data_IF_923418079826
#
_entry.id   IF_923418079826
#
_cell.length_a   1.000
_cell.length_b   1.000
_cell.length_c   1.000
_cell.angle_alpha   90.00
_cell.angle_beta   90.00
_cell.angle_gamma   90.00
#
_symmetry.space_group_name_H-M   'P 1'
#
loop_
_entity.id
_entity.type
_entity.pdbx_description
1 polymer ?
#
# COMPACT_ATOMS: atom_id res chain seq x y z
N UNK A 1 29.05 0.98 18.56
CA UNK A 1 28.19 0.39 18.83
C UNK A 1 26.72 0.65 18.11
N UNK A 2 26.15 -0.61 17.56
CA UNK A 2 24.91 -0.57 16.77
C UNK A 2 23.81 -1.35 17.83
N UNK A 3 22.47 -0.84 18.12
CA UNK A 3 21.75 -1.06 18.98
C UNK A 3 20.34 -1.15 18.19
N UNK A 4 19.23 -2.43 17.93
CA UNK A 4 18.05 -2.63 17.62
C UNK A 4 17.34 -3.45 17.77
N UNK A 5 16.76 -2.80 19.24
CA UNK A 5 15.55 -3.72 20.12
C UNK A 5 14.10 -3.20 19.17
N UNK A 6 13.17 -4.35 19.71
CA UNK A 6 11.93 -4.63 19.56
C UNK A 6 11.22 -4.64 20.90
N UNK A 7 10.63 -4.03 20.93
CA UNK A 7 9.72 -4.34 22.54
C UNK A 7 8.16 -4.22 21.82
N UNK A 8 7.99 -6.14 21.44
CA UNK A 8 6.89 -6.24 20.76
C UNK A 8 5.31 -5.85 22.15
N UNK A 9 5.12 -5.63 23.33
CA UNK A 9 4.53 -5.55 24.20
C UNK A 9 3.93 -4.03 24.16
N UNK A 10 4.75 -3.27 24.03
CA UNK A 10 5.11 -1.75 24.21
C UNK A 10 4.97 -1.36 22.67
N UNK A 11 5.31 -2.14 21.47
CA UNK A 11 4.35 -1.81 20.40
C UNK A 11 6.05 -0.44 19.80
N UNK A 12 6.99 -0.72 20.36
CA UNK A 12 8.74 0.65 20.14
C UNK A 12 9.38 -0.41 19.34
N UNK A 13 10.32 -0.08 18.66
CA UNK A 13 11.18 -0.10 18.18
C UNK A 13 12.66 0.86 19.20
N UNK A 14 13.58 0.53 19.12
CA UNK A 14 14.75 1.44 19.75
C UNK A 14 16.12 0.97 18.78
N UNK A 15 16.09 2.14 18.04
CA UNK A 15 17.79 2.51 17.50
C UNK A 15 18.59 3.24 17.51
N UNK A 16 19.92 2.30 17.82
CA UNK A 16 20.87 3.87 18.60
C UNK A 16 22.51 3.40 17.80
N UNK A 17 22.54 4.58 17.04
CA UNK A 17 24.16 3.83 16.53
C UNK A 17 25.20 4.93 16.91
N UNK A 18 26.31 4.39 17.68
CA UNK A 18 27.02 5.40 18.21
C UNK A 18 28.59 4.93 17.57
N UNK A 19 29.47 6.12 17.69
CA UNK A 19 30.48 5.72 16.64
C UNK A 19 31.44 5.69 17.56
N UNK A 20 32.47 5.06 18.50
CA UNK A 20 33.54 5.46 19.67
C UNK A 20 34.35 5.32 19.39
N UNK A 21 35.95 5.81 19.59
CA UNK A 21 37.26 5.89 19.34
C UNK A 21 37.11 4.31 18.31
N UNK A 22 38.00 4.13 17.78
CA UNK A 22 38.91 4.79 16.76
C UNK A 22 37.91 5.29 15.30
N UNK A 23 36.58 5.36 15.30
CA UNK A 23 36.01 5.48 14.26
C UNK A 23 35.66 7.29 14.32
N UNK A 24 35.95 7.96 13.64
CA UNK A 24 35.71 9.39 12.98
C UNK A 24 34.45 9.56 13.17
N UNK A 25 33.97 10.43 13.91
CA UNK A 25 32.08 11.04 13.56
C UNK A 25 31.68 11.43 11.98
N UNK A 26 30.76 11.11 11.33
CA UNK A 26 29.96 10.64 10.09
C UNK A 26 29.96 12.00 9.89
N UNK A 27 30.04 13.07 8.89
CA UNK A 27 29.58 14.00 8.15
C UNK A 27 29.13 14.12 7.04
N UNK A 28 27.78 14.21 6.32
CA UNK A 28 26.73 14.32 4.73
C UNK A 28 25.46 14.56 5.23
N UNK A 29 24.94 14.26 4.55
CA UNK A 29 23.66 14.27 3.84
C UNK A 29 23.18 12.68 3.43
N UNK A 30 21.95 11.80 4.32
CA UNK A 30 22.15 10.69 4.06
C UNK A 30 20.48 9.96 4.68
N UNK A 31 20.37 8.60 4.25
CA UNK A 31 19.27 8.02 5.12
C UNK A 31 20.18 7.67 6.54
N UNK A 32 19.72 8.13 7.77
CA UNK A 32 20.59 7.19 8.85
C UNK A 32 19.78 6.24 9.19
N UNK A 33 18.40 5.88 9.59
CA UNK A 33 18.02 4.87 8.96
C UNK A 33 16.71 4.19 8.30
N UNK A 34 16.41 2.78 7.61
CA UNK A 34 15.54 2.25 6.96
C UNK A 34 14.84 1.59 7.56
N UNK A 35 13.53 1.42 8.21
CA UNK A 35 12.84 0.53 8.65
C UNK A 35 11.93 0.16 7.82
N UNK A 36 11.80 -1.38 7.69
CA UNK A 36 10.99 -2.23 6.92
C UNK A 36 9.95 -2.75 7.61
N UNK A 37 8.57 -2.64 7.77
CA UNK A 37 7.66 -3.19 8.08
C UNK A 37 6.80 -3.74 7.45
N UNK A 38 6.19 -5.39 7.64
CA UNK A 38 5.22 -5.85 7.41
C UNK A 38 4.03 -5.85 7.89
N UNK A 39 2.80 -5.08 7.14
CA UNK A 39 1.66 -6.07 8.29
C UNK A 39 1.32 -7.37 7.91
N UNK A 40 0.88 -7.71 9.14
CA UNK A 40 0.31 -8.81 9.08
C UNK A 40 -1.39 -9.21 8.35
N UNK A 41 -2.06 -8.31 8.13
CA UNK A 41 -3.67 -8.29 7.89
C UNK A 41 -3.84 -6.82 7.27
N UNK A 42 -5.73 -7.23 6.66
CA UNK A 42 -6.16 -5.80 6.63
C UNK A 42 -6.31 -4.75 7.92
N UNK A 43 -6.20 -3.61 7.86
CA UNK A 43 -6.43 -2.44 8.65
C UNK A 43 -5.38 -1.05 8.58
N UNK A 44 -5.96 -0.37 9.46
CA UNK A 44 -4.90 0.88 9.26
C UNK A 44 -4.40 0.44 11.03
N UNK A 45 -2.78 1.01 10.81
CA UNK A 45 -1.77 1.33 11.67
C UNK A 45 -1.44 2.44 11.18
N UNK A 46 -0.43 2.70 12.35
CA UNK A 46 0.28 4.16 12.69
C UNK A 46 1.84 3.90 12.82
N UNK A 47 2.63 4.51 11.90
CA UNK A 47 4.06 4.34 12.95
C UNK A 47 4.78 5.72 12.89
N UNK A 48 4.59 5.79 14.63
CA UNK A 48 4.96 7.39 14.98
C UNK A 48 6.45 7.52 15.10
N UNK A 49 7.82 8.39 14.92
CA UNK A 49 8.45 9.01 15.28
C UNK A 49 8.67 9.76 16.85
N UNK A 50 8.92 9.01 17.91
CA UNK A 50 8.53 9.72 18.97
C UNK A 50 10.10 10.30 19.76
N UNK A 51 11.14 9.94 19.35
CA UNK A 51 12.52 10.41 19.94
C UNK A 51 13.53 10.24 19.24
N UNK A 52 13.98 11.60 19.01
CA UNK A 52 15.13 11.62 17.60
C UNK A 52 16.63 12.12 18.86
N UNK A 53 17.40 11.66 18.97
CA UNK A 53 18.45 12.11 19.49
C UNK A 53 19.85 12.64 18.61
N UNK A 54 20.58 13.36 18.25
CA UNK A 54 21.76 13.31 17.74
C UNK A 54 23.01 13.75 18.26
N UNK A 55 24.15 13.02 18.29
CA UNK A 55 24.79 13.86 19.15
C UNK A 55 26.24 13.81 18.35
N UNK A 56 27.00 15.31 19.12
CA UNK A 56 28.63 15.08 18.15
C UNK A 56 29.21 14.32 18.94
N UNK A 57 30.72 14.21 18.44
CA UNK A 57 31.69 13.47 19.30
C UNK A 57 32.16 13.63 20.63
N UNK A 58 31.56 14.91 20.87
CA UNK A 58 31.60 15.46 22.43
C UNK A 58 30.97 15.52 22.97
N UNK A 59 29.66 14.71 22.53
CA UNK A 59 28.90 14.26 23.03
C UNK A 59 27.34 15.83 23.41
N UNK A 60 28.08 16.56 22.48
CA UNK A 60 26.88 17.76 22.68
C UNK A 60 25.64 17.47 21.39
N UNK A 61 24.39 17.82 21.76
CA UNK A 61 23.18 17.30 21.07
C UNK A 61 23.47 18.52 19.42
N UNK A 62 22.91 17.64 19.05
CA UNK A 62 23.22 18.10 17.40
C UNK A 62 21.23 18.64 17.45
N UNK A 63 20.77 19.97 17.01
CA UNK A 63 19.33 20.41 16.92
C UNK A 63 18.92 19.51 15.77
N UNK A 64 17.51 19.09 15.99
CA UNK A 64 17.30 18.00 15.08
C UNK A 64 15.58 18.86 14.60
N UNK A 65 15.00 18.84 13.73
CA UNK A 65 13.87 19.30 13.04
C UNK A 65 13.36 18.09 12.06
N UNK A 66 11.82 17.71 12.70
CA UNK A 66 11.37 16.67 12.37
C UNK A 66 10.08 17.03 11.66
N UNK A 67 10.42 16.95 10.34
CA UNK A 67 9.53 17.44 8.85
C UNK A 67 8.15 16.15 9.50
N UNK A 68 8.27 15.20 9.50
CA UNK A 68 6.55 14.21 9.70
C UNK A 68 7.38 13.45 10.84
N UNK A 69 6.61 13.03 11.23
CA UNK A 69 6.65 12.30 12.96
C UNK A 69 5.79 11.06 12.73
N UNK A 70 4.41 11.29 11.90
CA UNK A 70 3.35 9.88 11.77
C UNK A 70 3.40 9.97 10.45
N UNK A 71 3.21 8.41 9.74
CA UNK A 71 2.98 7.71 9.21
C UNK A 71 2.31 6.67 8.88
N UNK A 72 0.73 7.44 8.27
CA UNK A 72 -0.24 5.75 8.46
C UNK A 72 0.14 4.90 7.36
N UNK A 73 -0.46 3.60 7.90
CA UNK A 73 -0.22 2.14 7.03
C UNK A 73 -1.64 1.59 6.58
N UNK A 74 -2.24 1.52 5.51
CA UNK A 74 -3.58 1.35 5.19
C UNK A 74 -3.51 -0.05 4.43
N UNK A 75 -3.38 -1.13 4.78
CA UNK A 75 -3.93 -2.29 4.25
C UNK A 75 -5.62 -2.61 3.74
N UNK A 76 -5.67 -2.54 2.74
CA UNK A 76 -7.14 -2.94 2.54
C UNK A 76 -6.93 -4.02 1.65
N UNK A 77 -8.13 -5.29 1.84
CA UNK A 77 -8.41 -6.14 0.46
C UNK A 77 -8.18 -5.56 -0.85
N UNK A 78 -7.84 -6.12 -2.00
CA UNK A 78 -8.33 -6.07 -2.96
C UNK A 78 -9.87 -6.02 -3.46
N UNK A 79 -11.02 -4.94 -3.34
CA UNK A 79 -12.28 -4.88 -3.87
C UNK A 79 -12.09 -5.31 -4.90
N UNK A 80 -13.34 -6.81 -4.97
CA UNK A 80 -13.49 -7.45 -6.13
C UNK A 80 -14.19 -6.54 -7.02
N UNK A 81 -13.63 -5.39 -7.60
CA UNK A 81 -14.66 -4.93 -8.74
C UNK A 81 -16.03 -6.02 -9.37
N UNK A 82 -17.11 -5.95 -8.90
CA UNK A 82 -18.47 -6.69 -9.06
C UNK A 82 -18.37 -5.96 -10.64
N UNK A 83 -17.91 -7.16 -11.45
CA UNK A 83 -18.06 -6.73 -12.96
C UNK A 83 -19.83 -6.41 -13.00
N UNK A 84 -20.01 -5.45 -12.72
CA UNK A 84 -21.60 -5.62 -13.84
C UNK A 84 -21.76 -6.45 -14.30
N UNK A 85 -23.19 -7.60 -13.97
CA UNK A 85 -22.85 -8.71 -14.37
C UNK A 85 -23.43 -8.31 -16.12
N UNK A 86 -22.66 -8.53 -16.86
CA UNK A 86 -22.62 -8.56 -18.65
C UNK A 86 -24.33 -8.46 -18.76
N UNK A 87 -25.53 -7.53 -18.86
CA UNK A 87 -26.56 -8.19 -18.91
C UNK A 87 -27.16 -7.30 -18.43
N UNK A 88 -27.29 -5.97 -17.67
CA UNK A 88 -28.48 -5.05 -17.13
C UNK A 88 -28.19 -4.02 -18.18
N UNK A 89 -28.91 -4.18 -19.34
CA UNK A 89 -28.94 -2.71 -20.21
C UNK A 89 -30.30 -2.24 -19.37
N UNK A 90 -30.38 -1.19 -18.33
CA UNK A 90 -31.65 -0.16 -18.61
C UNK A 90 -32.45 0.52 -19.53
N UNK A 91 -33.38 -0.45 -20.15
CA UNK A 91 -34.04 0.27 -21.20
C UNK A 91 -34.97 1.35 -20.67
N UNK A 92 -34.15 2.58 -20.76
CA UNK A 92 -35.60 3.96 -20.59
C UNK A 92 -35.94 4.15 -22.16
N UNK A 93 -37.41 4.17 -22.01
CA UNK A 93 -38.67 4.01 -22.99
C UNK A 93 -38.17 5.39 -23.85
N UNK A 94 -38.08 4.51 -24.95
CA UNK A 94 -38.90 5.61 -26.48
C UNK A 94 -38.26 4.66 -27.69
N UNK A 95 -39.48 3.65 -27.60
CA UNK A 95 -39.84 3.10 -29.13
C UNK A 95 -38.81 2.90 -29.90
N UNK A 96 -38.49 1.55 -30.02
CA UNK A 96 -38.27 0.57 -30.64
C UNK A 96 -37.93 -1.02 -30.32
N UNK A 97 -38.87 -1.56 -30.69
CA UNK A 97 -38.68 -3.82 -29.96
C UNK A 97 -37.47 -3.83 -30.70
N UNK A 98 -37.02 -5.08 -29.33
CA UNK A 98 -36.05 -5.77 -29.64
C UNK A 98 -36.70 -7.36 -29.04
N UNK A 99 -37.14 -7.68 -29.94
CA UNK A 99 -37.49 -9.39 -29.29
C UNK A 99 -36.83 -10.13 -29.00
N UNK A 100 -35.54 -10.58 -27.39
CA UNK A 100 -34.55 -10.91 -27.52
C UNK A 100 -35.28 -12.90 -27.18
N UNK A 101 -35.78 -13.32 -28.41
CA UNK A 101 -36.03 -14.88 -27.97
C UNK A 101 -34.53 -15.83 -27.32
N UNK A 102 -34.80 -16.15 -25.71
CA UNK A 102 -33.60 -17.10 -25.68
C UNK A 102 -33.99 -18.31 -26.17
N UNK A 103 -32.97 -19.17 -26.67
CA UNK A 103 -32.47 -20.10 -27.22
C UNK A 103 -31.69 -21.04 -25.98
N UNK A 104 -32.29 -21.84 -25.27
CA UNK A 104 -31.15 -22.66 -24.54
C UNK A 104 -30.31 -23.40 -25.71
N UNK A 105 -28.87 -23.39 -25.19
CA UNK A 105 -27.65 -24.01 -25.43
C UNK A 105 -27.67 -25.47 -25.86
N UNK A 106 -26.39 -25.43 -26.98
CA UNK A 106 -25.93 -26.47 -27.33
C UNK A 106 -24.54 -26.98 -26.99
N UNK A 107 -25.08 -28.51 -25.96
CA UNK A 107 -24.12 -29.07 -25.15
C UNK A 107 -22.27 -28.86 -25.84
N UNK A 108 -22.21 -28.64 -26.87
CA UNK A 108 -20.76 -28.78 -27.34
C UNK A 108 -20.08 -28.22 -27.27
N UNK A 109 -19.46 -27.22 -26.43
CA UNK A 109 -18.13 -26.46 -26.06
C UNK A 109 -17.93 -25.27 -27.43
N UNK A 110 -18.15 -25.34 -28.42
CA UNK A 110 -17.35 -24.37 -29.63
C UNK A 110 -18.16 -22.82 -29.94
N UNK A 111 -17.56 -22.13 -29.69
CA UNK A 111 -17.92 -20.71 -30.02
C UNK A 111 -18.00 -20.55 -31.43
N UNK A 112 -19.06 -20.41 -32.21
CA UNK A 112 -19.60 -20.09 -33.28
C UNK A 112 -19.36 -18.18 -33.35
N UNK A 113 -18.08 -17.85 -34.26
CA UNK A 113 -18.25 -16.33 -34.33
C UNK A 113 -19.22 -15.95 -35.10
N UNK A 114 -19.67 -15.16 -34.56
CA UNK A 114 -20.46 -14.48 -35.22
C UNK A 114 -20.22 -13.11 -35.47
N UNK A 115 -19.80 -12.89 -37.07
CA UNK A 115 -20.11 -11.55 -37.73
C UNK A 115 -21.23 -10.51 -37.63
N UNK A 116 -20.34 -9.19 -37.40
CA UNK A 116 -21.73 -8.06 -37.18
C UNK A 116 -21.65 -7.33 -38.54
N UNK A 117 -22.32 -7.23 -39.44
CA UNK A 117 -22.05 -6.24 -40.50
C UNK A 117 -23.12 -5.11 -39.88
N UNK A 118 -22.44 -3.84 -40.05
CA UNK A 118 -23.10 -2.47 -39.40
C UNK A 118 -24.37 -1.89 -40.70
N UNK A 119 -25.45 -1.72 -40.65
CA UNK A 119 -26.12 -1.05 -41.37
C UNK A 119 -26.42 0.21 -40.99
N UNK A 120 -25.67 1.51 -41.74
CA UNK A 120 -25.70 2.88 -41.65
C UNK A 120 -26.66 3.25 -40.93
#
# INVERSE_FOLDING_TARGET
VVQNQVDLQAGRIDYAVAQMPPHEPVSGGGPLATVVLRARGEGEGAVVLQTVLLADSSGNAIPTEVAVDRVAVVVGSPTARSCPPAGALFLSALGLGLIVRSKRVGSDGRPTLVQVDEAE
#
